data_IF_184657431566
#
_entry.id   IF_184657431566
#
_cell.length_a   1.000
_cell.length_b   1.000
_cell.length_c   1.000
_cell.angle_alpha   90.00
_cell.angle_beta   90.00
_cell.angle_gamma   90.00
#
_symmetry.space_group_name_H-M   'P 1'
#
loop_
_entity.id
_entity.type
_entity.pdbx_description
1 polymer ?
#
# COMPACT_ATOMS: atom_id res chain seq x y z
N UNK A 1 -19.53 34.40 9.57
CA UNK A 1 -19.91 33.71 8.10
C UNK A 1 -19.83 31.94 8.49
N UNK A 2 -20.95 31.87 8.32
CA UNK A 2 -21.08 30.79 8.46
C UNK A 2 -20.43 28.96 7.67
N UNK A 3 -19.88 28.40 8.32
CA UNK A 3 -18.89 27.67 7.04
C UNK A 3 -20.09 26.31 7.21
N UNK A 4 -21.02 26.49 6.12
CA UNK A 4 -21.81 25.51 5.84
C UNK A 4 -20.84 23.81 5.06
N UNK A 5 -20.47 23.11 6.34
CA UNK A 5 -20.16 21.70 5.39
C UNK A 5 -21.51 21.45 4.95
N UNK A 6 -21.19 21.62 3.24
CA UNK A 6 -22.06 20.85 2.59
C UNK A 6 -21.76 19.51 2.56
N UNK A 7 -22.41 18.76 3.18
CA UNK A 7 -22.93 17.16 3.82
C UNK A 7 -22.92 16.81 2.05
N UNK A 8 -22.55 16.52 1.27
CA UNK A 8 -23.00 15.67 -0.11
C UNK A 8 -22.73 14.03 0.16
N UNK A 9 -24.24 14.62 0.40
CA UNK A 9 -25.24 12.90 0.17
C UNK A 9 -24.33 12.01 -0.46
N UNK A 10 -23.13 12.20 -1.80
CA UNK A 10 -22.71 11.51 -2.44
C UNK A 10 -22.06 9.72 -1.74
N UNK A 11 -22.37 8.79 -2.20
CA UNK A 11 -21.91 7.79 -1.69
C UNK A 11 -20.64 7.65 -2.35
N UNK A 12 -19.63 7.19 -1.25
CA UNK A 12 -18.43 7.46 -1.27
C UNK A 12 -17.68 6.61 -2.16
N UNK A 13 -16.54 6.66 -3.07
CA UNK A 13 -15.62 6.42 -4.38
C UNK A 13 -14.92 5.07 -3.43
N UNK A 14 -15.29 3.73 -3.36
CA UNK A 14 -14.42 2.71 -2.56
C UNK A 14 -13.00 2.29 -3.42
N UNK A 15 -12.23 3.26 -2.55
CA UNK A 15 -10.75 3.01 -3.34
C UNK A 15 -9.80 1.75 -2.60
N UNK A 16 -9.81 0.89 -3.54
CA UNK A 16 -8.38 -0.58 -2.43
C UNK A 16 -6.83 0.01 -3.03
N UNK A 17 -6.28 -0.40 -2.24
CA UNK A 17 -4.38 -0.40 -2.26
C UNK A 17 -3.97 -1.50 -1.08
N UNK A 18 -3.22 -2.29 -2.59
CA UNK A 18 -2.54 -3.77 -1.52
C UNK A 18 -1.11 -3.07 -1.40
N UNK A 19 -0.39 -4.00 -0.60
CA UNK A 19 0.89 -3.95 0.58
C UNK A 19 1.30 -4.47 0.99
N UNK A 20 2.53 -4.97 1.09
CA UNK A 20 2.88 -5.64 1.70
C UNK A 20 3.50 -4.31 3.65
N UNK A 21 4.04 -3.27 3.27
CA UNK A 21 4.03 -2.39 4.27
C UNK A 21 5.01 -2.93 5.52
N UNK A 22 6.30 -3.14 5.22
CA UNK A 22 6.72 -3.62 6.13
C UNK A 22 8.44 -2.43 6.55
N UNK A 23 8.84 -2.42 7.09
CA UNK A 23 9.55 -1.24 7.65
C UNK A 23 9.01 0.25 7.62
N UNK A 24 7.72 0.94 8.20
CA UNK A 24 6.54 1.54 7.70
C UNK A 24 7.53 3.05 7.43
N UNK A 25 7.54 3.84 6.66
CA UNK A 25 8.22 4.81 6.02
C UNK A 25 7.47 5.85 5.61
N UNK A 26 7.67 6.85 5.51
CA UNK A 26 7.30 8.13 5.04
C UNK A 26 6.59 7.82 3.18
N UNK A 27 7.31 6.68 2.97
CA UNK A 27 6.81 6.27 1.21
C UNK A 27 5.54 5.58 1.24
N UNK A 28 5.12 4.99 2.38
CA UNK A 28 4.27 4.71 2.54
C UNK A 28 3.11 5.46 2.56
N UNK A 29 3.25 6.30 3.35
CA UNK A 29 2.41 6.93 4.08
C UNK A 29 2.02 8.07 3.17
N UNK A 30 2.78 8.57 2.37
CA UNK A 30 2.61 9.38 0.96
C UNK A 30 1.65 8.34 -0.18
N UNK A 31 2.01 7.43 -0.27
CA UNK A 31 1.08 6.33 -1.27
C UNK A 31 -0.41 6.39 -0.65
N UNK A 32 -0.76 5.83 0.65
CA UNK A 32 -1.79 6.13 1.66
C UNK A 32 -2.34 7.56 1.40
N UNK A 33 -1.72 8.48 1.20
CA UNK A 33 -1.98 9.68 1.07
C UNK A 33 -3.19 9.97 -0.37
N UNK A 34 -1.52 9.75 -0.73
CA UNK A 34 -2.14 9.94 -2.55
C UNK A 34 -3.32 9.15 -2.87
N UNK A 35 -3.58 7.77 -2.24
CA UNK A 35 -4.90 6.86 -2.32
C UNK A 35 -6.23 7.66 -1.99
N UNK A 36 -6.26 7.84 -0.95
CA UNK A 36 -6.79 8.66 -0.14
C UNK A 36 -7.90 9.91 -1.05
N UNK A 37 -6.67 10.97 -1.40
CA UNK A 37 -6.99 11.76 -2.04
C UNK A 37 -7.31 11.46 -3.89
N UNK A 38 -7.60 10.28 -4.30
CA UNK A 38 -7.72 10.17 -5.68
C UNK A 38 -8.66 11.07 -6.09
N UNK A 39 -9.58 11.10 -5.26
CA UNK A 39 -11.33 11.32 -5.41
C UNK A 39 -11.52 12.19 -4.54
N UNK A 40 -12.68 12.66 -5.29
CA UNK A 40 -12.98 13.92 -4.07
C UNK A 40 -13.52 13.23 -2.49
N UNK A 41 -14.44 11.99 -2.63
CA UNK A 41 -14.57 11.56 -1.34
C UNK A 41 -14.55 10.14 -1.26
N UNK A 42 -13.59 9.64 -0.38
CA UNK A 42 -12.89 7.90 -1.08
C UNK A 42 -12.84 7.77 0.37
N UNK A 43 -13.99 6.27 0.84
CA UNK A 43 -13.76 5.16 1.39
C UNK A 43 -12.20 4.22 0.94
N UNK A 44 -11.28 4.68 1.64
CA UNK A 44 -9.92 3.70 1.50
C UNK A 44 -9.32 2.57 2.56
N UNK A 45 -9.83 0.93 1.65
CA UNK A 45 -9.39 -0.09 1.52
C UNK A 45 -7.75 -0.33 1.19
N UNK A 46 -7.51 -0.78 2.64
CA UNK A 46 -6.05 -1.17 2.37
C UNK A 46 -5.90 -2.79 2.71
N UNK A 47 -5.36 -3.02 1.62
CA UNK A 47 -5.28 -4.97 1.61
C UNK A 47 -3.71 -5.17 2.14
N UNK A 48 -3.53 -5.91 3.45
CA UNK A 48 -2.35 -6.32 3.75
C UNK A 48 -1.77 -7.82 3.85
N UNK A 49 -0.86 -7.90 2.48
CA UNK A 49 0.08 -9.41 2.42
C UNK A 49 0.12 -9.76 3.32
N UNK A 50 0.00 -10.86 4.05
CA UNK A 50 0.28 -11.78 5.16
C UNK A 50 1.71 -12.15 4.80
N UNK A 51 2.24 -12.94 5.98
CA UNK A 51 3.71 -13.19 6.00
C UNK A 51 4.07 -14.51 4.92
N UNK A 52 2.74 -15.42 4.60
CA UNK A 52 3.04 -16.28 3.92
C UNK A 52 3.11 -16.17 2.68
N UNK A 53 2.19 -15.18 1.78
CA UNK A 53 1.92 -14.80 0.46
C UNK A 53 3.04 -13.86 0.46
N UNK A 54 3.61 -13.23 1.14
CA UNK A 54 4.83 -12.09 0.64
C UNK A 54 6.38 -12.72 0.60
N UNK A 55 6.30 -14.22 1.09
CA UNK A 55 7.59 -14.75 1.63
C UNK A 55 7.85 -15.46 0.20
N UNK A 56 6.89 -15.63 -0.54
CA UNK A 56 7.34 -16.68 -1.77
C UNK A 56 7.63 -16.34 -2.89
N UNK A 57 7.14 -14.46 -3.12
CA UNK A 57 7.66 -13.53 -3.99
C UNK A 57 8.51 -12.33 -3.72
N UNK A 58 8.91 -12.24 -2.71
CA UNK A 58 9.77 -11.40 -2.03
C UNK A 58 10.39 -11.82 -0.75
N UNK A 59 11.25 -10.98 0.31
CA UNK A 59 11.72 -11.50 1.63
C UNK A 59 10.85 -11.45 2.74
N UNK A 60 11.22 -12.26 3.62
CA UNK A 60 10.13 -12.04 4.89
C UNK A 60 10.43 -10.74 5.31
N UNK A 61 9.07 -10.28 5.77
CA UNK A 61 9.28 -9.08 6.34
C UNK A 61 9.48 -9.13 7.61
N UNK A 62 10.29 -8.00 7.92
CA UNK A 62 10.79 -7.15 9.54
C UNK A 62 9.78 -7.07 10.30
N UNK A 63 8.58 -7.11 10.00
CA UNK A 63 7.60 -6.67 11.39
C UNK A 63 6.73 -7.77 10.86
N UNK A 64 6.57 -8.01 12.21
CA UNK A 64 5.10 -9.05 12.06
C UNK A 64 3.98 -8.99 11.58
N UNK A 65 3.13 -9.22 11.00
CA UNK A 65 2.17 -9.08 9.86
C UNK A 65 0.96 -8.65 10.92
N UNK A 66 1.03 -8.87 12.22
CA UNK A 66 0.28 -7.93 13.58
C UNK A 66 0.49 -6.50 13.64
N UNK A 67 2.17 -6.30 13.81
CA UNK A 67 2.50 -5.19 13.79
C UNK A 67 2.08 -4.02 12.74
N UNK A 68 2.49 -4.81 11.62
CA UNK A 68 1.78 -4.27 10.30
C UNK A 68 0.48 -3.61 10.23
N UNK A 69 -0.39 -4.55 10.87
CA UNK A 69 -1.91 -4.63 10.54
C UNK A 69 -2.39 -3.53 11.66
N UNK A 70 -1.22 -3.40 13.13
CA UNK A 70 -1.80 -2.34 13.88
C UNK A 70 -1.70 -0.86 13.49
N UNK A 71 -0.25 -0.78 13.03
CA UNK A 71 0.27 0.19 12.50
C UNK A 71 -0.57 0.85 11.59
N UNK A 72 -0.88 0.21 10.24
CA UNK A 72 -2.23 0.74 9.47
C UNK A 72 -3.38 0.84 9.69
N UNK A 73 -3.78 0.14 10.71
CA UNK A 73 -5.36 0.69 11.13
C UNK A 73 -4.77 2.00 12.23
N UNK A 74 -3.99 2.35 12.71
CA UNK A 74 -3.92 3.72 13.29
C UNK A 74 -3.42 4.88 12.29
N UNK A 75 -3.63 4.89 10.89
CA UNK A 75 -3.75 5.79 9.81
C UNK A 75 -4.90 6.29 9.73
N UNK A 76 -4.89 7.78 10.03
CA UNK A 76 -6.06 8.21 10.23
C UNK A 76 -6.98 8.06 8.58
N UNK A 77 -5.84 8.21 7.48
CA UNK A 77 -6.40 8.09 6.39
C UNK A 77 -7.08 6.62 5.80
N UNK A 78 -6.61 5.66 6.71
CA UNK A 78 -7.00 4.54 6.53
C UNK A 78 -8.71 3.85 6.57
N UNK A 79 -9.80 4.01 6.38
CA UNK A 79 -10.64 3.61 6.45
C UNK A 79 -11.05 2.18 7.11
N UNK A 80 -10.49 1.22 6.44
CA UNK A 80 -10.32 -0.27 6.67
C UNK A 80 -9.41 -1.00 6.33
N UNK A 81 -8.92 -1.80 6.62
CA UNK A 81 -7.86 -2.77 6.72
C UNK A 81 -8.48 -4.40 6.44
N UNK A 82 -8.39 -4.73 5.17
CA UNK A 82 -8.45 -6.35 4.77
C UNK A 82 -7.09 -7.09 5.13
N UNK A 83 -7.38 -8.27 5.87
CA UNK A 83 -6.42 -9.28 6.08
C UNK A 83 -6.74 -10.59 6.42
N UNK A 84 -5.79 -11.42 5.61
CA UNK A 84 -4.93 -11.06 4.97
C UNK A 84 -5.45 -10.85 3.43
N UNK A 85 -4.99 -9.96 2.71
CA UNK A 85 -5.19 -8.71 1.24
C UNK A 85 -4.43 -10.00 0.56
N UNK A 86 -5.68 -10.70 -0.49
CA UNK A 86 -5.16 -11.54 -2.04
C UNK A 86 -4.08 -11.08 -2.53
N UNK A 87 -2.96 -11.86 -3.32
CA UNK A 87 -2.11 -11.57 -3.90
C UNK A 87 -2.51 -11.37 -5.12
N UNK A 88 -3.38 -11.67 -5.76
CA UNK A 88 -4.28 -11.62 -6.72
C UNK A 88 -5.88 -10.91 -6.84
N UNK A 89 -5.50 -9.87 -7.37
CA UNK A 89 -7.08 -9.33 -7.12
C UNK A 89 -8.07 -9.43 -8.33
N UNK A 90 -9.01 -10.42 -8.00
CA UNK A 90 -9.90 -10.85 -8.91
C UNK A 90 -11.65 -10.01 -8.55
N UNK A 91 -12.33 -9.89 -9.63
CA UNK A 91 -13.69 -9.61 -10.24
C UNK A 91 -14.49 -9.87 -8.74
N UNK A 92 -14.60 -11.17 -8.21
CA UNK A 92 -14.99 -11.73 -7.10
C UNK A 92 -14.59 -10.57 -5.94
N UNK A 93 -13.34 -10.59 -5.85
CA UNK A 93 -13.15 -9.79 -4.63
C UNK A 93 -13.33 -8.43 -5.03
N UNK A 94 -13.04 -7.57 -5.72
CA UNK A 94 -13.54 -6.45 -6.25
C UNK A 94 -15.15 -6.01 -5.68
N UNK A 95 -16.00 -7.32 -6.30
CA UNK A 95 -17.57 -7.38 -5.82
C UNK A 95 -17.74 -7.65 -4.53
N UNK A 96 -17.12 -8.29 -3.49
CA UNK A 96 -16.90 -8.25 -2.00
C UNK A 96 -16.96 -7.62 -1.94
N UNK A 97 -15.95 -6.52 -1.88
CA UNK A 97 -16.13 -4.96 -1.39
C UNK A 97 -16.96 -4.10 -1.91
N UNK A 98 -16.97 -3.82 -3.20
CA UNK A 98 -17.90 -2.94 -3.70
C UNK A 98 -16.85 -2.05 -4.04
N UNK A 99 -15.16 -2.71 -4.72
CA UNK A 99 -14.42 -1.93 -4.44
C UNK A 99 -14.70 -1.01 -6.25
N UNK A 100 -14.15 0.50 -5.86
CA UNK A 100 -14.88 1.13 -7.41
C UNK A 100 -13.09 1.16 -8.34
N UNK A 101 -12.21 1.36 -7.80
CA UNK A 101 -11.17 1.63 -8.06
C UNK A 101 -9.57 1.29 -7.53
N UNK A 102 -9.26 0.25 -8.15
CA UNK A 102 -8.00 -0.45 -7.78
C UNK A 102 -6.25 0.51 -7.44
N UNK A 103 -5.57 0.81 -6.95
CA UNK A 103 -4.72 1.56 -7.33
C UNK A 103 -3.36 0.93 -6.48
N UNK A 104 -2.21 0.93 -7.45
CA UNK A 104 -0.75 0.06 -6.63
C UNK A 104 0.08 1.19 -7.32
N UNK A 105 1.33 1.56 -6.43
CA UNK A 105 2.52 2.27 -6.87
C UNK A 105 3.59 1.20 -7.03
N UNK A 106 4.43 1.77 -8.07
CA UNK A 106 5.35 0.80 -8.92
C UNK A 106 6.71 1.26 -8.28
N UNK A 107 7.51 0.73 -7.98
CA UNK A 107 9.11 1.64 -7.91
C UNK A 107 9.48 1.62 -9.10
N UNK A 108 9.59 0.97 -9.82
CA UNK A 108 10.18 1.17 -11.47
C UNK A 108 9.65 -0.09 -12.21
N UNK A 109 9.84 0.24 -13.65
CA UNK A 109 9.57 -0.79 -14.81
C UNK A 109 9.59 -1.96 -14.26
N UNK A 110 10.35 -2.54 -14.14
CA UNK A 110 10.84 -4.07 -14.00
C UNK A 110 9.85 -4.61 -12.75
N UNK A 111 9.42 -3.70 -11.56
CA UNK A 111 8.34 -3.75 -10.81
C UNK A 111 7.26 -3.71 -11.36
N UNK A 112 6.82 -2.74 -11.94
CA UNK A 112 5.51 -3.00 -12.86
C UNK A 112 5.25 -4.36 -13.47
N UNK A 113 5.86 -4.82 -14.43
CA UNK A 113 6.09 -5.86 -14.91
C UNK A 113 5.92 -7.03 -14.20
N UNK A 114 6.49 -6.93 -13.35
CA UNK A 114 6.82 -8.06 -12.17
C UNK A 114 5.03 -8.33 -11.74
N UNK A 115 4.44 -6.97 -11.12
CA UNK A 115 3.50 -7.08 -10.39
C UNK A 115 2.35 -7.22 -11.46
N UNK A 116 2.22 -6.53 -12.20
CA UNK A 116 0.77 -6.32 -13.36
C UNK A 116 -0.02 -7.87 -13.55
N UNK A 117 0.62 -8.91 -13.40
CA UNK A 117 0.08 -10.06 -13.67
C UNK A 117 -0.95 -10.03 -12.25
N UNK A 118 -0.95 -9.73 -10.83
CA UNK A 118 -1.65 -9.47 -9.86
C UNK A 118 -2.72 -8.57 -10.26
N UNK A 119 -2.98 -8.50 -11.35
CA UNK A 119 -4.02 -6.74 -11.87
C UNK A 119 -4.54 -7.21 -12.89
N UNK A 120 -4.46 -8.46 -13.89
CA UNK A 120 -4.59 -8.57 -15.17
C UNK A 120 -6.03 -8.77 -15.47
N UNK A 121 -6.74 -9.24 -14.54
CA UNK A 121 -8.49 -9.58 -14.53
C UNK A 121 -9.17 -8.24 -14.26
N UNK A 122 -8.72 -7.42 -13.60
CA UNK A 122 -9.23 -5.89 -13.14
C UNK A 122 -8.79 -4.66 -13.79
N UNK A 123 -7.99 -4.84 -15.20
CA UNK A 123 -7.47 -3.61 -15.56
C UNK A 123 -8.51 -2.15 -16.16
N UNK A 124 -9.92 -2.41 -16.17
CA UNK A 124 -11.14 -1.53 -16.07
C UNK A 124 -11.14 -0.72 -14.98
N UNK A 125 -10.84 -1.33 -13.75
CA UNK A 125 -10.40 -0.58 -12.80
C UNK A 125 -9.48 -0.41 -11.87
N UNK A 126 -8.23 0.02 -12.77
CA UNK A 126 -6.94 -0.27 -11.95
C UNK A 126 -6.40 1.28 -12.80
N UNK A 127 -5.71 1.78 -11.63
CA UNK A 127 -4.94 3.14 -11.82
C UNK A 127 -3.61 3.20 -10.74
N UNK A 128 -2.64 3.32 -11.41
CA UNK A 128 -1.25 3.34 -11.29
C UNK A 128 -0.83 4.54 -10.36
N UNK A 129 -0.74 4.74 -9.27
CA UNK A 129 -0.39 6.03 -8.57
C UNK A 129 1.22 6.42 -8.45
N UNK A 130 1.63 7.77 -8.53
CA UNK A 130 3.08 8.32 -8.46
C UNK A 130 4.28 7.47 -7.65
N UNK A 131 4.98 6.92 -7.80
CA UNK A 131 5.85 6.26 -6.89
C UNK A 131 6.67 7.54 -5.83
N UNK A 132 6.60 7.96 -4.65
CA UNK A 132 7.30 8.23 -3.64
C UNK A 132 9.09 8.01 -4.04
N UNK A 133 9.71 8.74 -4.60
CA UNK A 133 11.46 8.04 -4.70
C UNK A 133 12.06 8.75 -3.65
N UNK A 134 12.23 9.49 -2.51
CA UNK A 134 12.89 10.56 -1.60
C UNK A 134 13.47 8.77 -0.64
N UNK A 135 12.71 7.85 -0.56
CA UNK A 135 12.60 6.97 0.71
C UNK A 135 12.01 5.34 0.05
N UNK A 136 12.77 4.33 0.07
CA UNK A 136 12.43 2.89 0.25
C UNK A 136 12.97 1.83 1.22
N UNK A 137 12.21 0.91 1.54
CA UNK A 137 12.32 0.58 2.51
C UNK A 137 14.02 -0.71 1.91
N UNK A 138 14.07 -0.99 0.75
CA UNK A 138 15.58 -1.33 0.86
C UNK A 138 16.63 -0.34 0.89
N UNK A 139 16.49 0.97 0.58
CA UNK A 139 17.35 2.26 0.91
C UNK A 139 17.83 1.77 2.50
N UNK A 140 16.60 2.09 3.26
CA UNK A 140 16.77 1.73 4.81
C UNK A 140 17.78 0.51 5.15
N UNK A 141 17.20 -0.43 4.80
CA UNK A 141 18.03 -1.53 4.65
C UNK A 141 19.41 -1.67 4.65
N UNK A 142 19.87 -1.38 3.34
CA UNK A 142 21.04 -0.52 2.73
C UNK A 142 21.77 0.30 3.72
N UNK A 143 21.19 1.12 4.31
CA UNK A 143 21.51 2.48 5.14
C UNK A 143 21.91 1.69 6.31
N UNK A 144 21.06 0.74 6.74
CA UNK A 144 21.99 0.49 8.19
C UNK A 144 22.64 -0.79 8.09
N UNK A 145 22.95 -1.55 7.13
CA UNK A 145 24.32 -2.56 6.88
C UNK A 145 24.99 -1.80 6.52
N UNK A 146 25.11 -0.32 5.72
CA UNK A 146 26.29 0.87 5.78
C UNK A 146 27.03 0.91 6.95
N UNK A 147 25.92 1.71 7.46
CA UNK A 147 26.55 2.14 8.85
C UNK A 147 27.29 1.27 10.12
N UNK A 148 26.76 -0.27 10.09
CA UNK A 148 26.48 -1.22 11.32
C UNK A 148 27.21 -2.48 10.88
N UNK A 149 27.60 -2.66 9.45
CA UNK A 149 27.82 -4.14 9.29
C UNK A 149 29.98 -3.83 8.79
N UNK A 150 29.47 -2.43 7.95
CA UNK A 150 30.64 -2.55 6.53
C UNK A 150 31.51 -1.16 7.08
N UNK A 151 31.76 -1.11 8.30
CA UNK A 151 32.36 -0.47 9.25
C UNK A 151 33.85 -0.73 9.63
N UNK A 152 35.08 -1.03 9.09
CA UNK A 152 36.16 -1.64 9.74
C UNK A 152 36.48 -1.35 10.88
N UNK A 153 36.49 -1.79 11.80
CA UNK A 153 37.17 -1.64 13.42
C UNK A 153 38.21 -0.90 12.59
N UNK A 154 38.39 0.71 12.91
CA UNK A 154 39.89 0.92 13.26
C UNK A 154 40.37 0.60 14.67
N UNK A 155 41.02 -0.12 14.37
CA UNK A 155 42.23 -0.09 15.46
C UNK A 155 43.40 1.09 16.09
#
# INVERSE_FOLDING_TARGET
MENTKIHSNEKPTVVYMDGVFDLFHRGHLEAIRKAKNIRPNVHLIIGLCGDFEVTDYKRKPFFSEDDRYQILSSIKEVDQVVFPGPLVITKEFIAKYNIDLVVHGFSNSADFQKQMEFFKDIQDKFETLPYYTPVSTSQYIKDICDRFITKPTSD
#
